data_IF_301362490546
#
_entry.id   IF_301362490546
#
_cell.length_a   1.000
_cell.length_b   1.000
_cell.length_c   1.000
_cell.angle_alpha   90.00
_cell.angle_beta   90.00
_cell.angle_gamma   90.00
#
_symmetry.space_group_name_H-M   'P 1'
#
loop_
_entity.id
_entity.type
_entity.pdbx_description
1 polymer ?
#
# COMPACT_ATOMS: atom_id res chain seq x y z
N UNK A 1 74.69 -6.63 -34.95
CA UNK A 1 73.41 -6.96 -34.39
C UNK A 1 72.00 -6.53 -34.97
N UNK A 2 71.10 -6.61 -35.80
CA UNK A 2 70.25 -5.89 -35.92
C UNK A 2 69.20 -6.78 -36.99
N UNK A 3 68.26 -7.73 -36.07
CA UNK A 3 67.31 -8.33 -36.48
C UNK A 3 66.08 -8.07 -37.10
N UNK A 4 65.90 -7.29 -38.22
CA UNK A 4 64.55 -7.19 -38.65
C UNK A 4 63.11 -8.49 -38.52
N UNK A 5 62.16 -7.95 -37.75
CA UNK A 5 60.92 -9.07 -36.88
C UNK A 5 60.16 -9.18 -38.56
N UNK A 6 59.75 -10.57 -38.50
CA UNK A 6 58.85 -10.72 -39.79
C UNK A 6 57.68 -10.37 -39.72
N UNK A 7 57.09 -10.36 -40.69
CA UNK A 7 55.54 -9.89 -41.50
C UNK A 7 54.90 -11.06 -40.68
N UNK A 8 53.35 -11.06 -39.50
CA UNK A 8 52.48 -11.85 -39.65
C UNK A 8 51.48 -11.60 -40.31
N UNK A 9 50.76 -12.19 -41.12
CA UNK A 9 49.43 -12.02 -42.05
C UNK A 9 48.21 -11.76 -41.83
N UNK A 10 47.06 -11.27 -42.11
CA UNK A 10 46.03 -10.76 -41.75
C UNK A 10 45.54 -12.60 -41.75
N UNK A 11 44.48 -12.63 -40.12
CA UNK A 11 44.16 -13.68 -39.64
C UNK A 11 42.57 -13.09 -40.51
N UNK A 12 41.77 -13.91 -41.01
CA UNK A 12 40.88 -14.22 -41.84
C UNK A 12 39.55 -13.84 -40.41
N UNK A 13 39.06 -13.06 -40.45
CA UNK A 13 37.71 -13.13 -39.66
C UNK A 13 37.21 -14.32 -39.72
N UNK A 14 36.58 -14.60 -38.33
CA UNK A 14 36.11 -16.01 -38.24
C UNK A 14 35.09 -16.02 -39.18
N UNK A 15 34.39 -17.29 -40.12
CA UNK A 15 32.95 -17.24 -40.76
C UNK A 15 32.11 -17.15 -39.50
N UNK A 16 32.32 -17.39 -38.67
CA UNK A 16 31.10 -17.81 -37.51
C UNK A 16 30.88 -16.41 -37.15
N UNK A 17 31.46 -14.72 -37.09
CA UNK A 17 31.03 -13.83 -37.01
C UNK A 17 30.36 -13.20 -38.04
N UNK A 18 30.91 -13.70 -39.29
CA UNK A 18 30.38 -12.94 -40.33
C UNK A 18 28.48 -13.46 -40.41
N UNK A 19 28.77 -14.75 -40.12
CA UNK A 19 27.43 -15.30 -40.31
C UNK A 19 26.44 -14.65 -39.08
N UNK A 20 26.93 -14.66 -37.88
CA UNK A 20 26.20 -14.12 -36.89
C UNK A 20 25.86 -12.78 -36.97
N UNK A 21 26.48 -11.45 -37.50
CA UNK A 21 25.85 -10.01 -38.00
C UNK A 21 24.88 -10.37 -39.22
N UNK A 22 25.21 -11.71 -40.12
CA UNK A 22 23.93 -11.79 -41.04
C UNK A 22 22.54 -12.37 -40.65
N UNK A 23 22.81 -12.97 -39.41
CA UNK A 23 21.68 -13.78 -38.66
C UNK A 23 21.21 -12.44 -37.76
N UNK A 24 21.68 -11.46 -37.21
CA UNK A 24 21.44 -10.70 -36.58
C UNK A 24 20.83 -9.58 -36.95
N UNK A 25 21.19 -9.10 -38.39
CA UNK A 25 20.62 -8.02 -39.66
C UNK A 25 19.25 -8.74 -40.12
N UNK A 26 18.82 -9.95 -40.43
CA UNK A 26 17.92 -10.64 -40.44
C UNK A 26 16.52 -10.13 -39.51
N UNK A 27 17.18 -10.55 -38.03
CA UNK A 27 16.11 -10.42 -37.15
C UNK A 27 16.08 -9.08 -36.74
N UNK A 28 16.75 -7.96 -36.98
CA UNK A 28 16.54 -6.48 -37.25
C UNK A 28 15.16 -6.28 -38.09
N UNK A 29 15.39 -6.55 -39.70
CA UNK A 29 14.49 -6.87 -40.48
C UNK A 29 13.41 -7.04 -40.34
N UNK A 30 13.52 -8.44 -40.24
CA UNK A 30 11.98 -9.41 -39.59
C UNK A 30 11.11 -8.38 -38.12
N UNK A 31 12.20 -7.95 -37.22
CA UNK A 31 11.18 -6.83 -36.18
C UNK A 31 10.65 -5.82 -36.58
N UNK A 32 11.72 -5.33 -37.69
CA UNK A 32 11.34 -3.89 -38.77
C UNK A 32 9.62 -3.95 -39.20
N UNK A 33 9.94 -5.22 -39.86
CA UNK A 33 8.42 -5.94 -40.58
C UNK A 33 7.12 -6.03 -39.91
N UNK A 34 7.90 -6.96 -38.79
CA UNK A 34 6.72 -7.15 -37.84
C UNK A 34 5.94 -5.49 -37.35
N UNK A 35 6.87 -4.37 -37.13
CA UNK A 35 6.88 -3.07 -36.46
C UNK A 35 5.36 -2.63 -37.57
N UNK A 36 5.87 -3.05 -38.91
CA UNK A 36 5.47 -2.16 -39.77
C UNK A 36 3.96 -2.60 -40.20
N UNK A 37 3.86 -3.87 -40.00
CA UNK A 37 2.65 -4.63 -39.95
C UNK A 37 1.42 -4.70 -39.03
N UNK A 38 1.88 -3.88 -37.92
CA UNK A 38 0.73 -3.34 -37.01
C UNK A 38 0.26 -2.05 -37.33
N UNK A 39 1.10 -1.20 -38.21
CA UNK A 39 0.59 -0.04 -39.07
C UNK A 39 -0.28 -0.11 -39.95
N UNK A 40 -0.28 -1.24 -40.68
CA UNK A 40 -0.90 -1.34 -42.02
C UNK A 40 -2.43 -1.98 -41.89
N UNK A 41 -2.93 -2.39 -40.55
CA UNK A 41 -4.39 -1.98 -40.70
C UNK A 41 -5.43 -1.21 -40.04
N UNK A 42 -4.90 0.10 -40.38
CA UNK A 42 -5.42 1.49 -39.86
C UNK A 42 -6.17 2.62 -40.76
N UNK A 43 -5.07 2.29 -42.15
CA UNK A 43 -5.56 3.04 -43.39
C UNK A 43 -6.03 2.75 -44.61
N UNK A 44 -7.29 2.61 -44.80
CA UNK A 44 -7.46 2.50 -46.49
C UNK A 44 -9.38 3.00 -46.48
N UNK A 45 -8.66 3.81 -46.99
CA UNK A 45 -9.61 5.20 -47.91
C UNK A 45 -9.46 5.81 -48.35
N UNK A 46 -8.98 6.31 -49.75
CA UNK A 46 -8.51 7.47 -50.76
C UNK A 46 -9.54 8.41 -50.44
N UNK A 47 -9.33 9.75 -51.50
CA UNK A 47 -8.44 10.24 -51.70
C UNK A 47 -8.65 12.00 -51.94
N UNK A 48 -7.92 13.02 -52.16
CA UNK A 48 -7.79 13.55 -53.41
C UNK A 48 -7.01 15.00 -53.49
N UNK A 49 -6.00 15.09 -54.14
CA UNK A 49 -5.57 16.46 -53.73
C UNK A 49 -5.78 17.83 -55.00
N UNK A 50 -4.85 18.58 -55.40
CA UNK A 50 -3.99 19.66 -54.93
C UNK A 50 -4.05 20.57 -54.81
N UNK A 51 -3.16 21.69 -55.18
CA UNK A 51 -1.77 22.45 -54.21
C UNK A 51 -1.69 24.18 -54.42
N UNK A 52 -1.04 24.82 -53.27
CA UNK A 52 -0.39 25.88 -53.34
C UNK A 52 0.48 26.32 -52.72
N UNK A 53 1.77 26.31 -52.58
CA UNK A 53 2.81 27.59 -52.24
C UNK A 53 2.68 28.11 -50.91
N UNK A 54 3.88 28.13 -50.13
CA UNK A 54 4.54 29.11 -49.84
C UNK A 54 4.94 29.84 -48.30
N UNK A 55 6.35 29.85 -47.73
CA UNK A 55 7.12 30.23 -47.21
C UNK A 55 6.69 31.26 -45.83
N UNK A 56 7.58 31.27 -44.91
CA UNK A 56 7.92 32.27 -43.98
C UNK A 56 7.51 32.49 -42.58
N UNK A 57 8.63 32.59 -41.47
CA UNK A 57 8.81 32.51 -40.40
C UNK A 57 7.89 33.85 -39.79
N UNK A 58 8.27 34.26 -38.27
CA UNK A 58 8.41 34.82 -37.29
C UNK A 58 7.33 35.36 -36.31
N UNK A 59 7.44 35.45 -35.16
CA UNK A 59 7.28 35.90 -34.28
C UNK A 59 6.12 36.51 -32.79
N UNK A 60 5.70 36.06 -32.30
CA UNK A 60 5.27 35.74 -30.71
C UNK A 60 4.63 37.43 -31.07
N UNK A 61 3.50 38.40 -30.02
CA UNK A 61 2.96 37.57 -28.91
C UNK A 61 1.71 37.97 -28.72
N UNK A 62 1.22 37.82 -27.68
CA UNK A 62 0.03 38.34 -27.18
C UNK A 62 -1.45 37.49 -26.28
N UNK A 63 -1.10 36.58 -25.21
CA UNK A 63 -2.30 37.05 -24.31
C UNK A 63 -4.09 36.48 -24.74
N UNK A 64 -5.07 35.91 -23.62
CA UNK A 64 -6.11 35.55 -23.34
C UNK A 64 -6.91 34.14 -24.00
N UNK A 65 -7.16 33.72 -22.79
CA UNK A 65 -8.24 32.37 -22.58
C UNK A 65 -9.49 33.19 -22.42
N UNK A 66 -10.38 32.65 -22.54
CA UNK A 66 -11.62 31.17 -22.11
C UNK A 66 -12.37 30.85 -23.12
N UNK A 67 -12.27 29.90 -22.76
CA UNK A 67 -13.90 29.12 -23.00
C UNK A 67 -14.28 27.65 -23.63
N UNK A 68 -14.55 26.80 -22.21
CA UNK A 68 -14.95 25.40 -22.65
C UNK A 68 -15.52 24.88 -23.66
N UNK A 69 -15.74 23.96 -23.94
CA UNK A 69 -16.88 22.38 -24.40
C UNK A 69 -16.81 21.41 -24.36
N UNK A 70 -16.88 20.37 -23.88
CA UNK A 70 -16.83 18.83 -23.68
C UNK A 70 -17.57 18.14 -24.89
N UNK A 71 -17.34 16.98 -25.60
CA UNK A 71 -18.37 16.07 -25.43
C UNK A 71 -17.97 15.03 -24.39
N UNK A 72 -19.37 14.13 -24.46
CA UNK A 72 -19.41 12.98 -23.30
C UNK A 72 -18.79 11.66 -24.56
N UNK A 73 -18.59 10.15 -23.63
CA UNK A 73 -18.92 9.30 -23.43
C UNK A 73 -17.68 8.24 -22.78
N UNK A 74 -18.67 7.80 -21.84
CA UNK A 74 -18.89 6.58 -20.86
C UNK A 74 -17.74 5.75 -21.60
N UNK A 75 -17.07 4.74 -20.05
CA UNK A 75 -16.46 3.23 -19.96
C UNK A 75 -16.12 2.94 -18.52
N UNK A 76 -16.67 2.65 -17.51
CA UNK A 76 -16.68 1.38 -16.79
C UNK A 76 -16.03 1.57 -15.48
N UNK A 77 -16.34 1.12 -14.54
CA UNK A 77 -17.21 1.41 -13.08
C UNK A 77 -16.38 1.60 -11.83
N UNK A 78 -17.16 2.53 -10.90
CA UNK A 78 -16.58 2.38 -9.23
C UNK A 78 -17.25 1.29 -8.44
N UNK A 79 -16.32 0.64 -7.93
CA UNK A 79 -16.31 -0.21 -7.11
C UNK A 79 -17.31 0.20 -5.70
N UNK A 80 -18.36 -0.05 -5.50
CA UNK A 80 -18.87 -0.01 -3.73
C UNK A 80 -17.69 0.09 -2.69
N UNK A 81 -17.38 1.80 -2.50
CA UNK A 81 -17.08 1.98 -1.14
C UNK A 81 -18.44 2.03 0.12
N UNK A 82 -18.97 1.57 0.57
CA UNK A 82 -19.95 1.33 2.05
C UNK A 82 -19.34 2.19 3.14
N UNK A 83 -19.83 3.35 3.06
CA UNK A 83 -19.30 4.33 4.51
C UNK A 83 -20.06 4.16 5.29
N UNK A 84 -19.70 3.97 6.22
CA UNK A 84 -21.13 3.30 7.57
C UNK A 84 -20.88 5.12 8.07
N UNK A 85 -21.83 5.74 8.34
CA UNK A 85 -21.71 7.11 9.05
C UNK A 85 -21.64 6.60 10.78
N UNK A 86 -21.08 7.43 11.12
CA UNK A 86 -20.90 7.60 12.77
C UNK A 86 -21.25 9.16 13.20
N UNK A 87 -22.78 9.16 13.15
CA UNK A 87 -23.26 9.94 13.29
C UNK A 87 -22.93 9.77 14.73
N UNK A 88 -22.31 11.11 15.65
CA UNK A 88 -22.23 11.67 17.17
C UNK A 88 -20.61 11.79 17.23
N UNK A 89 -20.42 13.65 16.53
CA UNK A 89 -19.50 14.36 16.90
C UNK A 89 -18.92 15.88 15.86
N UNK A 90 -20.47 16.06 15.99
CA UNK A 90 -20.10 17.75 14.91
C UNK A 90 -21.39 18.37 14.61
N UNK A 91 -22.14 18.70 16.09
CA UNK A 91 -22.91 19.69 16.37
C UNK A 91 -22.13 20.81 16.98
N UNK A 92 -21.07 21.05 16.74
CA UNK A 92 -20.04 22.26 16.68
C UNK A 92 -20.84 23.16 15.75
N UNK A 93 -21.65 24.84 16.58
CA UNK A 93 -22.13 25.19 15.46
C UNK A 93 -21.21 25.96 14.35
N UNK A 94 -21.92 25.85 13.32
CA UNK A 94 -20.85 26.26 11.47
C UNK A 94 -21.00 27.80 12.40
N UNK A 95 -20.06 28.26 11.62
CA UNK A 95 -19.58 29.44 12.08
C UNK A 95 -20.75 30.40 11.54
N UNK A 96 -21.17 31.58 12.08
CA UNK A 96 -23.04 32.27 11.56
C UNK A 96 -22.29 32.57 9.96
N UNK A 97 -21.08 33.44 9.81
CA UNK A 97 -20.69 33.65 8.20
C UNK A 97 -21.09 32.67 7.32
N UNK A 98 -20.63 31.04 7.49
CA UNK A 98 -21.00 30.03 6.48
C UNK A 98 -22.52 29.68 6.80
N UNK A 99 -23.37 29.43 8.05
CA UNK A 99 -24.47 29.48 7.89
C UNK A 99 -25.18 30.24 7.22
N UNK A 100 -24.81 31.72 7.30
CA UNK A 100 -25.25 32.72 6.66
C UNK A 100 -25.26 32.49 4.94
N UNK A 101 -23.60 32.02 4.37
CA UNK A 101 -23.59 32.36 3.22
C UNK A 101 -24.68 31.14 2.67
N UNK A 102 -24.47 29.88 3.33
CA UNK A 102 -25.77 28.90 2.82
C UNK A 102 -26.68 28.59 2.51
N UNK A 103 -27.39 29.86 3.58
CA UNK A 103 -28.76 29.96 3.34
C UNK A 103 -28.96 31.29 1.95
N UNK A 104 -28.07 32.16 1.87
CA UNK A 104 -28.01 33.03 0.76
C UNK A 104 -28.46 31.93 -0.72
N UNK A 105 -26.90 30.68 -0.73
CA UNK A 105 -26.73 29.93 -1.89
C UNK A 105 -28.11 29.15 -2.02
N UNK A 106 -28.68 28.49 -0.84
CA UNK A 106 -29.97 27.90 -0.83
C UNK A 106 -31.24 28.81 -1.53
N UNK A 107 -31.07 30.24 -1.34
CA UNK A 107 -32.52 31.13 -1.78
C UNK A 107 -31.90 31.41 -2.93
N UNK A 108 -30.23 31.04 -3.73
CA UNK A 108 -29.94 31.38 -5.09
C UNK A 108 -30.83 30.16 -6.00
N UNK A 109 -30.00 28.94 -4.95
CA UNK A 109 -30.75 27.88 -6.32
C UNK A 109 -32.51 27.59 -6.25
N UNK A 110 -32.99 27.90 -5.61
CA UNK A 110 -34.61 28.21 -5.18
C UNK A 110 -35.06 29.69 -6.42
N UNK A 111 -34.64 30.25 -6.28
CA UNK A 111 -34.52 31.61 -7.99
C UNK A 111 -34.10 30.86 -9.50
N UNK A 112 -33.16 29.90 -9.06
CA UNK A 112 -32.77 29.57 -10.19
C UNK A 112 -33.89 28.42 -10.58
N UNK A 113 -34.38 27.64 -9.47
CA UNK A 113 -35.66 26.54 -9.82
C UNK A 113 -36.73 27.58 -10.66
N UNK A 114 -36.98 28.52 -10.14
CA UNK A 114 -37.83 29.55 -10.22
C UNK A 114 -38.14 30.16 -11.68
N UNK A 115 -36.60 29.92 -12.26
CA UNK A 115 -36.45 30.74 -13.54
C UNK A 115 -36.24 32.29 -13.61
N UNK A 116 -36.05 33.08 -11.95
CA UNK A 116 -35.45 34.34 -11.68
C UNK A 116 -34.53 34.18 -12.21
N UNK A 117 -33.22 34.01 -12.88
CA UNK A 117 -32.07 34.05 -13.46
C UNK A 117 -31.73 35.36 -12.63
N UNK A 118 -31.81 36.38 -13.15
CA UNK A 118 -31.62 37.62 -12.78
C UNK A 118 -30.76 37.67 -11.14
N UNK A 119 -31.61 37.63 -10.24
CA UNK A 119 -32.19 37.06 -9.07
C UNK A 119 -30.88 36.34 -8.55
N UNK A 120 -30.99 35.13 -8.74
CA UNK A 120 -30.51 34.25 -8.61
C UNK A 120 -28.57 34.21 -9.00
N UNK A 121 -28.45 35.25 -10.40
CA UNK A 121 -27.16 35.49 -10.21
C UNK A 121 -26.32 36.77 -9.08
N UNK A 122 -27.13 37.43 -8.60
CA UNK A 122 -26.91 37.97 -7.47
C UNK A 122 -26.56 37.76 -5.91
N UNK A 123 -27.84 36.86 -5.87
CA UNK A 123 -27.71 35.80 -4.89
C UNK A 123 -26.55 35.10 -4.90
N UNK A 124 -25.93 34.09 -5.78
CA UNK A 124 -24.41 33.44 -5.94
C UNK A 124 -23.40 34.28 -5.75
N UNK A 125 -23.35 35.64 -6.03
CA UNK A 125 -21.90 36.62 -6.34
C UNK A 125 -22.16 36.98 -5.14
N UNK A 126 -22.99 37.21 -3.84
CA UNK A 126 -23.00 37.50 -2.87
C UNK A 126 -22.52 36.27 -2.03
N UNK A 127 -23.18 35.09 -2.07
CA UNK A 127 -22.54 33.76 -1.04
C UNK A 127 -21.04 33.57 -2.02
N UNK A 128 -20.27 33.59 -3.04
CA UNK A 128 -19.07 33.30 -2.80
C UNK A 128 -18.35 34.40 -2.25
N UNK A 129 -19.23 35.34 -2.47
CA UNK A 129 -17.89 36.85 -1.71
C UNK A 129 -18.12 36.49 -0.18
N UNK A 130 -19.17 36.12 0.26
CA UNK A 130 -18.81 35.25 1.52
C UNK A 130 -17.76 34.41 1.92
N UNK A 131 -17.87 33.51 1.25
CA UNK A 131 -17.36 31.61 1.06
C UNK A 131 -16.78 31.55 -0.09
N UNK A 132 -15.57 31.07 -0.64
CA UNK A 132 -15.41 30.64 -1.98
C UNK A 132 -15.65 29.12 -2.33
N UNK A 133 -16.42 28.93 -1.46
CA UNK A 133 -16.56 27.39 -1.23
C UNK A 133 -17.76 26.92 -0.94
N UNK A 134 -18.58 27.57 -0.76
CA UNK A 134 -19.87 27.41 -0.32
C UNK A 134 -20.78 26.46 -1.30
N UNK A 135 -20.16 26.25 -2.66
CA UNK A 135 -21.04 25.55 -3.56
C UNK A 135 -20.45 23.73 -3.28
N UNK A 136 -19.31 23.05 -2.89
CA UNK A 136 -18.66 22.00 -2.36
C UNK A 136 -19.42 21.87 -0.99
N UNK A 137 -19.53 22.72 -0.28
CA UNK A 137 -20.69 22.26 1.48
C UNK A 137 -22.11 22.24 0.71
N UNK A 138 -22.92 23.00 0.04
CA UNK A 138 -24.34 22.78 -0.64
C UNK A 138 -24.18 21.39 -1.11
N UNK A 139 -23.35 20.81 -1.83
CA UNK A 139 -23.71 19.23 -2.91
C UNK A 139 -23.19 18.34 -2.10
N UNK A 140 -22.42 18.57 -0.47
CA UNK A 140 -22.26 18.07 0.47
C UNK A 140 -23.37 17.39 1.37
N UNK A 141 -24.23 18.53 1.92
CA UNK A 141 -25.34 18.37 2.27
C UNK A 141 -26.53 18.07 0.95
N UNK A 142 -26.56 18.13 0.42
CA UNK A 142 -27.40 17.76 -0.83
C UNK A 142 -27.43 16.09 -0.64
N UNK A 143 -25.95 15.37 -1.15
CA UNK A 143 -25.03 13.98 -0.66
C UNK A 143 -25.71 13.51 0.39
N UNK A 144 -25.50 13.98 1.61
CA UNK A 144 -26.01 13.81 2.73
C UNK A 144 -27.93 13.44 3.59
N UNK A 145 -28.30 14.37 2.36
CA UNK A 145 -29.72 14.15 2.72
C UNK A 145 -30.51 14.26 1.72
N UNK A 146 -29.94 13.53 0.73
CA UNK A 146 -30.25 12.18 0.01
C UNK A 146 -29.75 10.90 0.47
N UNK A 147 -28.64 10.76 0.95
CA UNK A 147 -28.23 9.48 1.65
C UNK A 147 -29.23 9.46 2.75
N UNK A 148 -29.57 9.90 3.71
CA UNK A 148 -30.80 10.23 4.59
C UNK A 148 -32.36 9.90 4.37
N UNK A 149 -32.18 10.13 3.05
CA UNK A 149 -33.85 10.04 2.57
C UNK A 149 -34.01 8.67 2.31
N UNK A 150 -32.64 7.68 1.44
CA UNK A 150 -32.64 6.95 0.92
C UNK A 150 -32.77 5.77 2.34
N UNK A 151 -32.35 5.95 3.20
CA UNK A 151 -32.39 5.31 4.33
C UNK A 151 -34.21 5.37 5.21
N UNK A 152 -34.75 6.32 4.27
CA UNK A 152 -36.16 6.80 5.41
C UNK A 152 -37.09 5.93 4.05
N UNK A 153 -36.95 5.50 3.38
CA UNK A 153 -37.97 4.25 2.50
C UNK A 153 -38.48 3.17 3.42
N UNK A 154 -39.60 3.25 4.09
CA UNK A 154 -40.46 2.18 4.96
C UNK A 154 -40.47 0.92 3.99
N UNK A 155 -40.63 -0.14 4.32
CA UNK A 155 -40.96 -1.33 3.81
C UNK A 155 -42.58 -1.55 3.70
N UNK A 156 -42.70 -1.97 2.70
CA UNK A 156 -44.38 -2.25 2.82
C UNK A 156 -44.42 -3.73 3.29
N UNK A 157 -45.66 -2.95 4.97
CA UNK A 157 -45.79 -4.21 6.15
C UNK A 157 -47.08 -4.53 4.87
N UNK A 158 -47.37 -5.95 4.90
CA UNK A 158 -48.55 -6.59 4.63
C UNK A 158 -48.64 -6.86 5.79
N UNK A 159 -49.79 -6.63 6.22
CA UNK A 159 -50.38 -7.04 7.53
C UNK A 159 -50.94 -8.92 7.46
N UNK A 160 -50.31 -9.44 8.44
CA UNK A 160 -50.58 -10.92 8.83
C UNK A 160 -51.68 -10.68 10.27
N UNK A 161 -53.37 -11.27 9.73
CA UNK A 161 -54.17 -11.64 10.91
C UNK A 161 -52.99 -12.86 11.55
N UNK A 162 -53.25 -12.82 12.93
CA UNK A 162 -53.03 -13.92 13.87
C UNK A 162 -54.23 -15.01 13.77
N UNK A 163 -53.62 -16.82 13.80
CA UNK A 163 -53.84 -17.56 14.43
C UNK A 163 -52.85 -18.20 14.76
N UNK A 164 -53.21 -18.21 16.32
CA UNK A 164 -52.51 -19.12 17.41
C UNK A 164 -51.38 -20.08 17.16
N UNK A 165 -51.84 -20.71 15.94
CA UNK A 165 -51.24 -22.23 15.89
C UNK A 165 -49.97 -22.42 15.29
N UNK A 166 -48.80 -21.39 15.42
CA UNK A 166 -47.74 -21.74 14.41
C UNK A 166 -46.37 -21.51 15.45
N UNK A 167 -46.51 -21.34 16.46
CA UNK A 167 -45.17 -20.79 17.38
C UNK A 167 -44.80 -21.70 18.18
N UNK A 168 -44.92 -22.95 17.75
CA UNK A 168 -44.60 -24.41 17.98
C UNK A 168 -43.59 -24.74 16.96
N UNK A 169 -44.19 -24.28 15.93
CA UNK A 169 -43.96 -25.20 14.65
C UNK A 169 -42.41 -24.39 14.37
N UNK A 170 -42.45 -22.62 14.45
CA UNK A 170 -42.04 -21.50 14.10
C UNK A 170 -40.65 -22.19 15.30
N UNK A 171 -41.04 -22.34 16.31
CA UNK A 171 -39.64 -22.77 17.73
C UNK A 171 -39.39 -24.11 17.37
N UNK A 172 -39.80 -24.94 16.83
CA UNK A 172 -38.93 -25.99 16.25
C UNK A 172 -37.97 -25.83 15.28
N UNK A 173 -38.98 -24.79 14.62
CA UNK A 173 -37.94 -24.34 13.06
C UNK A 173 -36.69 -23.91 13.10
N UNK A 174 -36.69 -22.94 14.44
CA UNK A 174 -35.73 -21.88 14.91
C UNK A 174 -34.74 -22.78 15.60
N UNK A 175 -35.07 -23.84 16.65
CA UNK A 175 -34.15 -24.62 17.38
C UNK A 175 -33.61 -25.65 16.42
N UNK A 176 -33.81 -25.75 15.59
CA UNK A 176 -33.27 -26.66 13.97
C UNK A 176 -32.42 -25.91 13.30
N UNK A 177 -32.87 -24.49 13.03
CA UNK A 177 -31.57 -23.79 12.67
C UNK A 177 -30.66 -22.58 13.23
N UNK A 178 -31.51 -22.78 14.91
CA UNK A 178 -30.06 -22.75 15.73
C UNK A 178 -29.71 -23.93 16.50
N UNK A 179 -29.98 -25.10 15.78
CA UNK A 179 -28.61 -25.78 16.27
C UNK A 179 -27.16 -25.54 15.83
N UNK A 180 -26.87 -25.01 15.98
CA UNK A 180 -25.02 -24.73 16.56
C UNK A 180 -25.17 -26.14 16.61
N UNK A 181 -25.00 -27.15 15.89
CA UNK A 181 -24.46 -28.67 16.84
C UNK A 181 -23.26 -27.73 17.54
N UNK A 182 -22.78 -28.72 18.92
CA UNK A 182 -21.64 -28.38 19.35
C UNK A 182 -20.77 -29.05 18.60
N UNK A 183 -19.64 -27.97 17.89
CA UNK A 183 -18.95 -28.72 16.97
C UNK A 183 -17.48 -29.95 18.52
N UNK A 184 -18.03 -30.86 18.18
CA UNK A 184 -17.59 -31.44 19.06
C UNK A 184 -15.91 -31.34 18.93
N UNK A 185 -15.06 -31.15 19.94
CA UNK A 185 -13.58 -30.70 19.55
C UNK A 185 -13.45 -29.40 19.88
N UNK A 186 -13.56 -28.65 20.88
CA UNK A 186 -13.20 -27.03 21.43
C UNK A 186 -11.28 -27.19 21.54
N UNK A 187 -11.02 -28.90 21.41
CA UNK A 187 -9.26 -28.74 21.25
C UNK A 187 -8.83 -29.72 20.07
N UNK A 188 -9.39 -29.79 19.28
CA UNK A 188 -8.83 -30.36 17.88
C UNK A 188 -8.24 -28.61 17.12
N UNK A 189 -7.05 -29.62 16.29
CA UNK A 189 -6.23 -28.92 16.01
C UNK A 189 -7.08 -28.82 14.38
N UNK A 190 -7.48 -27.39 13.97
CA UNK A 190 -7.46 -26.81 12.63
C UNK A 190 -6.85 -27.01 11.61
N UNK A 191 -6.82 -27.60 11.10
CA UNK A 191 -5.90 -27.27 9.60
C UNK A 191 -5.75 -27.81 8.53
N UNK A 192 -5.76 -26.66 7.62
CA UNK A 192 -6.22 -26.91 6.37
C UNK A 192 -4.97 -27.15 5.03
N UNK A 193 -5.86 -27.40 3.71
CA UNK A 193 -4.78 -28.06 2.84
C UNK A 193 -3.95 -28.99 2.82
N UNK A 194 -2.70 -28.67 2.23
CA UNK A 194 -2.14 -30.20 2.05
C UNK A 194 -1.35 -30.55 3.66
N UNK A 195 -1.44 -29.50 4.56
CA UNK A 195 -1.08 -30.18 5.71
C UNK A 195 -1.66 -30.91 6.29
N UNK A 196 -2.54 -30.92 5.96
CA UNK A 196 -3.91 -31.45 6.75
C UNK A 196 -3.51 -33.36 6.26
N UNK A 197 -3.85 -33.38 4.98
CA UNK A 197 -2.92 -34.62 3.94
C UNK A 197 -2.22 -35.55 4.92
N UNK A 198 -1.13 -34.60 5.20
CA UNK A 198 -0.10 -35.06 5.69
C UNK A 198 0.01 -35.33 7.14
N UNK A 199 -0.99 -34.91 8.09
CA UNK A 199 -0.93 -35.33 9.10
C UNK A 199 -2.09 -36.58 9.50
N UNK A 200 -3.03 -36.79 8.43
CA UNK A 200 -4.06 -38.05 8.54
C UNK A 200 -2.87 -39.17 7.86
N UNK A 201 -1.65 -39.14 7.50
CA UNK A 201 -0.58 -40.22 7.40
C UNK A 201 0.14 -40.35 8.65
N UNK A 202 -0.32 -39.76 9.75
CA UNK A 202 0.66 -39.79 10.87
C UNK A 202 -0.08 -40.50 11.18
N UNK A 203 0.91 -41.59 12.58
CA UNK A 203 -0.02 -42.52 13.59
C UNK A 203 0.11 -42.17 14.55
N UNK A 204 -1.29 -42.90 15.12
CA UNK A 204 -1.98 -41.81 16.53
C UNK A 204 -1.03 -41.82 17.56
N UNK A 205 -0.21 -42.77 17.76
CA UNK A 205 0.56 -42.62 18.99
C UNK A 205 2.19 -42.28 18.53
N UNK A 206 1.92 -41.01 18.95
CA UNK A 206 3.50 -39.92 18.30
C UNK A 206 4.20 -39.68 20.16
N UNK A 207 5.51 -40.46 19.77
CA UNK A 207 6.59 -39.69 21.12
C UNK A 207 7.57 -39.47 20.94
N UNK A 208 8.51 -38.55 21.58
CA UNK A 208 9.81 -37.92 20.88
C UNK A 208 10.66 -39.37 21.34
N UNK A 209 10.96 -39.62 19.96
CA UNK A 209 12.15 -40.95 19.87
C UNK A 209 13.04 -40.17 19.58
N UNK A 210 14.85 -40.72 20.69
CA UNK A 210 16.08 -40.41 20.33
C UNK A 210 16.21 -40.67 19.36
N UNK A 211 17.17 -39.88 18.31
CA UNK A 211 18.14 -40.29 17.28
C UNK A 211 18.77 -41.39 17.46
N UNK A 212 19.68 -41.54 18.75
CA UNK A 212 20.32 -42.19 18.91
C UNK A 212 19.90 -43.22 20.15
N UNK A 213 19.16 -44.52 20.07
CA UNK A 213 18.77 -45.39 21.09
C UNK A 213 18.93 -45.44 22.21
N UNK A 214 20.13 -45.01 22.66
CA UNK A 214 21.01 -45.09 23.73
C UNK A 214 20.72 -43.68 24.80
N UNK A 215 20.63 -42.93 24.21
CA UNK A 215 19.91 -41.55 24.62
C UNK A 215 18.96 -41.56 24.94
N UNK A 216 18.75 -40.63 26.43
CA UNK A 216 17.39 -40.42 27.33
C UNK A 216 16.61 -38.98 26.52
N UNK A 217 15.43 -39.18 26.60
CA UNK A 217 15.00 -38.30 25.70
C UNK A 217 14.35 -37.31 26.89
N UNK A 218 14.97 -36.17 27.32
CA UNK A 218 14.10 -35.45 28.38
C UNK A 218 13.09 -34.47 28.58
N UNK A 219 12.97 -34.56 27.06
CA UNK A 219 11.36 -33.99 26.33
C UNK A 219 10.33 -34.99 27.17
N UNK A 220 10.25 -35.83 26.88
CA UNK A 220 9.23 -36.89 27.40
C UNK A 220 8.90 -36.79 29.41
N UNK A 221 10.05 -36.06 30.01
CA UNK A 221 9.68 -35.83 30.92
C UNK A 221 8.44 -34.54 31.25
N UNK A 222 8.60 -34.09 30.33
CA UNK A 222 7.30 -32.84 30.06
C UNK A 222 6.11 -33.40 29.80
N UNK A 223 4.93 -33.02 30.58
CA UNK A 223 3.46 -32.85 30.10
C UNK A 223 3.44 -32.13 29.00
N UNK A 224 2.42 -32.31 27.69
CA UNK A 224 2.36 -31.96 26.87
C UNK A 224 1.43 -30.14 26.66
N UNK A 225 1.29 -29.95 27.74
CA UNK A 225 0.73 -28.99 28.22
C UNK A 225 1.83 -27.61 28.34
N UNK A 226 3.20 -28.04 28.94
CA UNK A 226 3.64 -27.60 29.53
C UNK A 226 4.75 -27.00 28.70
N UNK A 227 5.13 -28.27 27.26
CA UNK A 227 5.27 -27.22 26.30
C UNK A 227 4.78 -26.67 25.75
N UNK A 228 3.26 -26.69 25.12
CA UNK A 228 2.28 -25.62 24.68
C UNK A 228 2.68 -24.34 25.57
N UNK A 229 2.76 -24.52 27.32
CA UNK A 229 2.95 -23.02 27.44
C UNK A 229 4.14 -22.35 27.37
N UNK A 230 5.05 -23.55 27.24
CA UNK A 230 7.03 -22.62 26.79
C UNK A 230 6.78 -22.08 25.44
N UNK A 231 5.57 -23.24 24.45
CA UNK A 231 5.85 -22.49 23.00
C UNK A 231 4.99 -21.46 22.67
N UNK A 232 4.21 -21.04 23.67
CA UNK A 232 3.35 -19.51 24.09
C UNK A 232 4.27 -18.68 23.75
N UNK A 233 5.35 -18.85 24.25
CA UNK A 233 6.89 -17.37 24.72
C UNK A 233 7.33 -17.24 23.79
N UNK A 234 7.75 -18.45 22.46
CA UNK A 234 8.21 -18.50 21.78
C UNK A 234 7.47 -17.09 20.96
N UNK A 235 8.75 -17.08 19.71
CA UNK A 235 8.79 -16.55 18.30
C UNK A 235 8.09 -17.36 17.56
N UNK A 236 7.46 -16.96 16.22
CA UNK A 236 6.89 -18.09 15.21
C UNK A 236 7.75 -19.02 14.49
N UNK A 237 8.95 -17.79 14.38
CA UNK A 237 10.01 -18.54 13.38
C UNK A 237 10.87 -19.78 14.37
N UNK A 238 11.16 -19.61 15.73
CA UNK A 238 11.09 -20.99 16.34
C UNK A 238 10.10 -21.86 16.62
N UNK A 239 9.33 -21.58 16.74
CA UNK A 239 7.65 -22.34 16.65
C UNK A 239 7.89 -23.45 15.32
N UNK A 240 7.89 -22.85 14.36
CA UNK A 240 8.27 -24.15 12.97
C UNK A 240 9.14 -24.41 12.92
N UNK A 241 10.42 -23.92 13.39
CA UNK A 241 11.72 -24.76 13.89
C UNK A 241 11.55 -25.53 14.78
N UNK A 242 10.96 -25.98 15.64
CA UNK A 242 10.69 -26.90 16.45
C UNK A 242 9.50 -28.00 15.62
N UNK A 243 9.06 -27.02 14.76
CA UNK A 243 7.54 -27.90 14.41
C UNK A 243 8.42 -29.52 13.44
N UNK A 244 9.78 -28.66 12.75
CA UNK A 244 10.71 -29.63 11.75
C UNK A 244 11.23 -30.49 12.67
N UNK A 245 11.49 -30.16 13.81
CA UNK A 245 12.55 -31.39 14.33
C UNK A 245 11.69 -32.68 14.85
N UNK A 246 10.23 -32.77 14.61
CA UNK A 246 9.71 -34.32 14.98
C UNK A 246 8.12 -34.12 14.17
N UNK A 247 8.04 -35.23 14.25
CA UNK A 247 6.02 -35.39 14.21
C UNK A 247 5.04 -35.08 15.30
N UNK A 248 5.80 -35.36 16.51
CA UNK A 248 5.01 -35.05 17.60
C UNK A 248 5.24 -33.33 17.83
N UNK A 249 6.25 -33.15 17.50
CA UNK A 249 6.92 -31.64 17.65
C UNK A 249 5.38 -30.90 16.79
N UNK A 250 5.64 -31.38 15.45
CA UNK A 250 4.86 -30.83 14.39
C UNK A 250 3.28 -30.46 15.46
N UNK A 251 2.76 -31.72 16.00
CA UNK A 251 1.36 -31.69 16.08
C UNK A 251 1.03 -30.51 17.03
N UNK A 252 2.01 -30.73 18.03
CA UNK A 252 1.80 -30.03 19.32
C UNK A 252 2.03 -28.31 19.10
N UNK A 253 2.38 -27.95 17.88
CA UNK A 253 2.86 -26.65 17.18
C UNK A 253 1.56 -26.20 16.15
N UNK A 254 1.14 -27.19 16.40
CA UNK A 254 -0.69 -26.80 15.15
C UNK A 254 -1.41 -26.51 16.15
N UNK A 255 -1.18 -26.14 17.73
CA UNK A 255 -2.82 -26.25 18.50
C UNK A 255 -2.83 -24.68 17.99
N UNK A 256 -4.43 -24.71 18.39
CA UNK A 256 -4.94 -23.14 17.90
C UNK A 256 -4.96 -22.07 18.76
N UNK A 257 -4.72 -22.38 20.05
CA UNK A 257 -4.02 -21.30 21.11
C UNK A 257 -3.13 -21.28 21.11
N UNK A 258 -1.99 -21.27 20.01
CA UNK A 258 -0.28 -20.82 20.08
C UNK A 258 -1.39 -19.75 18.95
N UNK A 259 -1.61 -19.91 17.74
CA UNK A 259 -1.67 -19.19 16.25
C UNK A 259 -2.99 -18.12 16.93
N UNK A 260 -3.86 -18.58 17.92
CA UNK A 260 -4.90 -16.99 18.13
C UNK A 260 -3.58 -15.99 19.01
N UNK A 261 -3.19 -16.16 19.53
CA UNK A 261 -1.75 -14.93 20.08
C UNK A 261 -1.52 -14.70 19.19
N UNK A 262 -0.30 -15.22 18.52
CA UNK A 262 0.26 -14.37 17.48
C UNK A 262 -0.93 -13.48 16.35
N UNK A 263 -1.81 -14.17 16.29
CA UNK A 263 -2.86 -13.37 15.12
C UNK A 263 -3.26 -11.84 16.41
N UNK A 264 -4.13 -12.17 17.34
CA UNK A 264 -4.45 -11.44 18.05
C UNK A 264 -2.76 -10.14 18.09
N UNK A 265 -1.90 -10.40 18.67
CA UNK A 265 -0.98 -10.03 18.68
C UNK A 265 -0.61 -8.60 17.26
N UNK A 266 -0.39 -9.47 16.13
CA UNK A 266 0.07 -8.96 15.09
C UNK A 266 -0.78 -7.78 14.47
N UNK A 267 -2.09 -8.75 14.41
CA UNK A 267 -3.12 -7.88 13.38
C UNK A 267 -3.78 -6.84 14.45
N UNK A 268 -3.63 -6.03 14.58
CA UNK A 268 -3.90 -4.91 15.76
C UNK A 268 -3.62 -3.85 14.56
N UNK A 269 -4.50 -2.37 14.94
CA UNK A 269 -4.29 -0.95 13.97
C UNK A 269 -2.35 -0.42 14.72
N UNK A 270 -1.87 -0.26 13.67
CA UNK A 270 -2.11 0.43 12.38
C UNK A 270 -1.90 -1.03 11.41
N UNK A 271 -1.82 -2.28 11.70
CA UNK A 271 -1.88 -3.32 10.60
C UNK A 271 -2.86 -3.67 10.03
N UNK A 272 -4.07 -3.58 10.52
CA UNK A 272 -5.67 -4.29 10.03
C UNK A 272 -6.25 -2.64 10.64
N UNK A 273 -7.25 -2.27 9.55
CA UNK A 273 -8.15 -0.95 10.28
C UNK A 273 -8.99 -1.24 11.24
N UNK A 274 -9.62 -2.55 11.13
CA UNK A 274 -10.63 -3.12 12.09
C UNK A 274 -10.78 -4.41 12.02
N UNK A 275 -10.95 -5.07 12.98
CA UNK A 275 -10.88 -6.35 13.54
C UNK A 275 -12.49 -7.34 12.81
N UNK A 276 -13.18 -6.71 11.90
CA UNK A 276 -13.64 -7.22 11.05
C UNK A 276 -13.02 -7.41 10.28
N UNK A 277 -12.11 -7.01 9.37
CA UNK A 277 -11.28 -7.63 8.59
C UNK A 277 -10.46 -9.13 9.06
N UNK A 278 -9.99 -8.81 9.91
CA UNK A 278 -9.67 -10.71 10.86
C UNK A 278 -10.69 -11.61 10.92
N UNK A 279 -12.43 -11.44 11.15
CA UNK A 279 -12.84 -12.51 11.08
C UNK A 279 -13.35 -12.66 9.55
N UNK A 280 -13.05 -11.94 8.66
CA UNK A 280 -13.48 -12.46 7.13
C UNK A 280 -12.21 -12.95 6.85
N UNK A 281 -11.17 -12.58 7.43
CA UNK A 281 -10.10 -13.62 7.17
C UNK A 281 -9.97 -15.27 7.52
N UNK A 282 -10.48 -14.82 8.92
CA UNK A 282 -10.65 -16.55 9.73
C UNK A 282 -11.29 -17.12 9.05
N UNK A 283 -12.80 -16.43 8.43
CA UNK A 283 -13.79 -17.55 7.73
C UNK A 283 -13.27 -17.38 6.41
N UNK A 284 -12.85 -16.98 5.48
CA UNK A 284 -11.56 -17.40 4.45
C UNK A 284 -10.94 -18.55 4.51
N UNK A 285 -10.02 -18.59 5.87
CA UNK A 285 -8.99 -19.78 6.19
C UNK A 285 -9.94 -20.91 7.12
N UNK A 286 -11.58 -20.90 7.18
CA UNK A 286 -11.95 -21.90 7.86
C UNK A 286 -11.31 -21.98 9.11
N UNK A 287 -11.16 -21.27 9.91
CA UNK A 287 -10.79 -20.84 11.37
C UNK A 287 -9.06 -21.10 11.69
N UNK A 288 -8.75 -21.76 10.67
CA UNK A 288 -6.98 -21.72 11.17
C UNK A 288 -6.50 -20.93 10.82
N UNK A 289 -6.17 -20.53 12.17
CA UNK A 289 -5.53 -19.22 13.09
C UNK A 289 -4.11 -19.50 12.16
N UNK A 290 -3.20 -20.59 12.27
CA UNK A 290 -1.98 -20.67 11.57
C UNK A 290 -1.66 -20.16 10.13
N UNK A 291 -2.67 -20.35 9.15
CA UNK A 291 -2.76 -20.53 7.71
C UNK A 291 -3.25 -18.60 7.28
N UNK A 292 -4.18 -18.44 8.67
CA UNK A 292 -4.23 -16.62 8.75
C UNK A 292 -3.11 -15.83 8.79
N UNK A 293 -2.01 -16.48 9.92
CA UNK A 293 -0.93 -15.61 10.76
C UNK A 293 -0.27 -15.46 9.08
N UNK A 294 -0.11 -16.57 8.46
CA UNK A 294 1.11 -16.55 6.98
C UNK A 294 0.81 -15.91 5.99
N UNK A 295 -0.86 -15.88 5.79
CA UNK A 295 -1.60 -15.65 4.48
C UNK A 295 -2.21 -14.31 4.23
N UNK A 296 -2.53 -13.60 5.63
CA UNK A 296 -2.97 -12.01 5.78
C UNK A 296 -1.93 -11.62 5.72
N UNK A 297 -1.81 -10.79 4.63
CA UNK A 297 -0.87 -9.60 4.09
C UNK A 297 -0.79 -8.70 5.81
N UNK A 298 0.84 -8.68 5.88
CA UNK A 298 1.06 -7.81 7.13
C UNK A 298 2.48 -6.85 6.52
N UNK A 299 2.62 -5.87 7.60
CA UNK A 299 4.20 -5.05 7.07
C UNK A 299 5.35 -6.00 8.52
N UNK A 300 6.04 -6.46 8.18
CA UNK A 300 7.54 -6.63 9.17
C UNK A 300 7.87 -5.98 9.84
N UNK A 301 7.90 -5.75 11.07
CA UNK A 301 8.42 -4.40 12.18
C UNK A 301 9.53 -5.17 12.72
N UNK A 302 10.72 -6.41 12.54
CA UNK A 302 11.28 -7.29 13.05
C UNK A 302 12.77 -6.68 12.37
N UNK A 303 12.81 -5.51 11.24
CA UNK A 303 13.33 -5.29 10.56
C UNK A 303 13.71 -4.00 10.14
N UNK A 304 14.18 -3.56 9.03
CA UNK A 304 13.87 -2.40 7.93
C UNK A 304 13.65 -3.08 6.52
N UNK A 305 13.27 -2.02 5.91
CA UNK A 305 12.68 -2.39 4.25
C UNK A 305 14.22 -1.34 4.07
N UNK A 306 14.61 -2.18 2.46
CA UNK A 306 15.94 -1.21 2.06
C UNK A 306 15.77 -1.07 0.37
N UNK A 307 15.44 -0.39 0.05
CA UNK A 307 15.73 -0.02 -1.64
C UNK A 307 17.06 0.60 -2.16
N UNK A 308 18.14 -0.19 -3.10
CA UNK A 308 19.22 0.31 -3.45
C UNK A 308 18.84 0.89 -5.08
N UNK A 309 19.24 1.80 -4.76
CA UNK A 309 18.67 3.12 -6.27
C UNK A 309 20.09 3.31 -6.76
N UNK A 310 20.63 3.52 -8.34
CA UNK A 310 21.45 4.14 -8.98
C UNK A 310 20.52 5.20 -9.68
N UNK A 311 21.25 6.02 -9.94
CA UNK A 311 21.32 6.78 -11.25
C UNK A 311 22.44 7.56 -11.38
N UNK A 312 22.92 7.57 -12.97
CA UNK A 312 23.73 8.39 -13.55
C UNK A 312 23.72 9.72 -13.95
N UNK A 313 24.37 10.49 -12.95
CA UNK A 313 24.77 11.66 -13.38
C UNK A 313 25.76 12.16 -14.09
N UNK A 314 25.84 12.88 -14.90
CA UNK A 314 26.95 13.45 -16.36
C UNK A 314 27.92 14.11 -15.37
N UNK A 315 29.39 13.72 -15.15
CA UNK A 315 30.51 14.39 -14.59
C UNK A 315 30.84 15.68 -15.23
N UNK A 316 31.41 16.76 -14.85
CA UNK A 316 32.50 17.41 -15.42
C UNK A 316 33.33 17.10 -16.15
N UNK A 317 33.55 17.28 -17.54
CA UNK A 317 34.62 16.99 -18.07
C UNK A 317 35.21 18.28 -18.91
N UNK A 318 36.86 18.87 -18.90
CA UNK A 318 37.42 19.82 -19.29
C UNK A 318 36.94 19.78 -20.79
N UNK A 319 37.28 18.12 -20.99
CA UNK A 319 37.03 17.97 -23.05
C UNK A 319 35.58 16.98 -23.50
N UNK A 320 35.39 18.22 -24.02
CA UNK A 320 34.12 17.75 -24.90
C UNK A 320 34.08 16.16 -25.25
N UNK A 321 35.62 15.44 -25.99
CA UNK A 321 35.84 14.41 -26.43
C UNK A 321 35.18 13.39 -25.35
N UNK A 322 35.36 13.59 -23.95
CA UNK A 322 35.32 12.52 -22.99
C UNK A 322 34.13 12.79 -22.25
N UNK A 323 33.24 12.32 -22.34
CA UNK A 323 31.86 12.54 -21.56
C UNK A 323 32.51 10.67 -19.79
N UNK A 324 32.72 11.53 -18.98
CA UNK A 324 32.79 11.38 -17.63
C UNK A 324 31.23 10.68 -17.41
N UNK A 325 30.87 10.19 -16.58
CA UNK A 325 29.68 9.80 -16.57
C UNK A 325 29.64 9.01 -14.73
N UNK A 326 28.81 9.44 -13.48
CA UNK A 326 28.78 9.12 -12.18
C UNK A 326 27.83 8.25 -11.88
N UNK A 327 27.98 7.14 -11.65
CA UNK A 327 27.06 6.30 -11.19
C UNK A 327 26.77 6.04 -9.55
N UNK A 328 25.71 6.69 -8.95
CA UNK A 328 25.75 7.50 -7.86
C UNK A 328 24.82 6.82 -7.01
N UNK A 329 25.36 5.64 -6.44
CA UNK A 329 24.50 4.92 -5.10
C UNK A 329 23.60 5.43 -4.28
N UNK A 330 22.32 5.34 -3.91
CA UNK A 330 21.70 5.85 -2.73
C UNK A 330 21.09 4.81 -2.46
N UNK A 331 20.66 4.54 -1.10
CA UNK A 331 19.55 3.66 -0.29
C UNK A 331 18.15 4.41 0.07
N UNK A 332 17.43 3.85 0.06
CA UNK A 332 16.14 4.18 0.95
C UNK A 332 15.52 3.35 1.70
N UNK A 333 15.57 3.76 2.96
CA UNK A 333 15.27 2.96 4.34
C UNK A 333 13.58 3.26 4.52
N UNK A 334 12.97 2.09 5.39
CA UNK A 334 11.64 1.93 5.86
C UNK A 334 11.75 1.36 6.70
N UNK A 335 11.53 1.97 8.24
CA UNK A 335 11.43 1.66 9.22
C UNK A 335 10.10 1.33 9.95
N UNK A 336 8.96 0.43 9.82
CA UNK A 336 7.81 0.21 10.50
C UNK A 336 7.76 -0.15 11.99
N UNK A 337 6.74 0.88 13.14
CA UNK A 337 6.60 0.38 14.21
C UNK A 337 5.18 0.39 14.70
N UNK A 338 5.14 -0.51 15.94
CA UNK A 338 3.59 -1.00 16.53
C UNK A 338 2.92 -0.11 16.79
N UNK A 339 3.21 1.05 16.86
CA UNK A 339 2.36 2.56 17.20
C UNK A 339 1.99 3.18 16.48
N UNK A 340 2.08 2.55 14.65
CA UNK A 340 1.60 3.92 13.46
C UNK A 340 2.60 4.75 12.85
N UNK A 341 3.80 4.36 14.42
CA UNK A 341 5.05 5.57 13.88
C UNK A 341 6.24 4.45 12.32
N UNK A 342 6.10 5.53 11.78
CA UNK A 342 7.31 5.12 10.08
C UNK A 342 8.66 5.91 10.03
N UNK A 343 9.95 5.62 10.33
CA UNK A 343 10.81 6.14 9.63
C UNK A 343 11.23 6.04 8.04
N UNK A 344 11.33 7.24 7.41
CA UNK A 344 12.27 7.49 6.37
C UNK A 344 13.08 7.75 6.49
N UNK A 345 14.02 7.39 5.56
CA UNK A 345 16.12 7.48 5.14
C UNK A 345 16.20 7.54 3.99
N UNK A 346 16.70 8.77 3.51
CA UNK A 346 17.14 8.75 2.10
C UNK A 346 19.09 8.93 2.54
N UNK A 347 19.84 7.85 2.34
CA UNK A 347 21.07 7.74 2.60
C UNK A 347 21.83 8.10 1.43
N UNK A 348 22.91 8.45 1.28
CA UNK A 348 23.69 8.34 0.16
C UNK A 348 25.25 7.37 0.50
N UNK A 349 25.98 7.10 -0.67
CA UNK A 349 26.98 6.07 -0.67
C UNK A 349 27.71 6.44 0.42
N UNK A 350 27.99 7.57 1.28
CA UNK A 350 29.06 7.38 2.08
C UNK A 350 28.36 7.03 3.43
N UNK A 351 27.13 6.32 3.29
CA UNK A 351 26.71 6.03 4.95
C UNK A 351 26.12 4.38 4.47
N UNK A 352 26.43 3.35 4.31
CA UNK A 352 26.49 2.31 4.15
C UNK A 352 25.75 1.71 4.71
N UNK A 353 24.79 0.62 4.58
CA UNK A 353 23.74 -0.10 5.65
C UNK A 353 24.08 -0.50 6.54
N UNK A 354 25.46 -1.43 6.76
CA UNK A 354 25.76 -1.36 8.03
C UNK A 354 26.03 -0.30 9.29
N UNK A 355 26.17 0.72 9.19
CA UNK A 355 26.54 1.69 10.05
C UNK A 355 25.02 2.62 9.99
N UNK A 356 24.00 2.74 9.10
CA UNK A 356 22.65 3.19 9.26
C UNK A 356 22.08 2.45 9.90
N UNK A 357 22.16 1.49 10.19
CA UNK A 357 20.85 0.26 10.25
C UNK A 357 21.17 0.38 11.46
N UNK A 358 21.95 0.08 12.63
CA UNK A 358 21.83 0.37 14.17
C UNK A 358 21.56 1.29 14.31
N UNK A 359 21.69 2.92 13.72
CA UNK A 359 21.25 4.54 14.05
C UNK A 359 19.97 4.47 13.73
N UNK A 360 19.13 4.00 12.75
CA UNK A 360 17.95 4.43 12.32
C UNK A 360 16.84 4.19 14.05
N UNK A 361 17.36 4.93 14.64
CA UNK A 361 15.95 4.83 15.89
C UNK A 361 15.19 6.54 15.56
N UNK A 362 14.41 6.71 16.40
CA UNK A 362 13.36 8.07 16.06
C UNK A 362 13.84 8.96 16.37
N UNK A 363 15.21 9.13 17.32
CA UNK A 363 16.04 10.12 18.17
C UNK A 363 17.30 10.51 16.85
N UNK A 364 17.48 10.07 15.78
CA UNK A 364 18.60 9.75 14.53
C UNK A 364 18.08 11.76 14.22
N UNK A 365 19.30 12.19 14.11
CA UNK A 365 18.85 13.91 13.23
C UNK A 365 20.33 13.47 12.13
N UNK A 366 19.25 13.83 11.20
CA UNK A 366 20.16 13.34 10.13
C UNK A 366 19.41 14.32 8.64
N UNK A 367 20.24 15.13 7.61
CA UNK A 367 19.34 14.82 6.26
C UNK A 367 18.82 13.91 5.91
N UNK A 368 17.73 14.34 5.39
CA UNK A 368 16.81 13.23 4.22
C UNK A 368 16.09 12.40 5.56
N UNK A 369 16.00 12.44 6.67
CA UNK A 369 15.47 11.63 7.46
C UNK A 369 14.14 12.43 8.26
N UNK A 370 13.24 11.52 7.54
CA UNK A 370 11.40 11.41 8.12
C UNK A 370 10.96 10.84 8.89
N UNK A 371 10.10 11.23 9.52
CA UNK A 371 9.22 10.81 10.39
C UNK A 371 7.72 11.14 10.13
N UNK A 372 6.86 9.94 10.29
CA UNK A 372 5.45 9.99 10.07
C UNK A 372 4.42 8.77 10.41
N UNK A 373 3.36 8.75 9.80
CA UNK A 373 2.64 7.73 10.49
C UNK A 373 2.21 6.49 9.34
N UNK A 374 2.09 5.60 9.41
CA UNK A 374 1.42 4.66 8.79
C UNK A 374 0.39 4.07 9.43
N UNK A 375 -0.21 3.19 8.22
CA UNK A 375 -1.67 2.22 8.25
C UNK A 375 -1.55 1.31 6.86
N UNK A 376 -2.08 -0.06 6.81
CA UNK A 376 -2.15 -1.37 5.83
C UNK A 376 -3.67 -1.22 5.81
N UNK A 377 -4.35 -1.17 4.45
CA UNK A 377 -5.59 -1.10 3.79
C UNK A 377 -5.22 -2.48 3.00
N UNK A 378 -5.60 -3.44 3.28
CA UNK A 378 -5.52 -4.83 2.31
C UNK A 378 -4.04 -4.92 2.19
N UNK A 379 -3.92 -4.52 0.39
CA UNK A 379 -2.22 -4.78 0.34
C UNK A 379 -1.60 -3.53 0.35
N UNK A 380 -2.32 -2.69 0.48
CA UNK A 380 -1.58 -1.25 0.48
C UNK A 380 -1.24 -0.29 1.94
N UNK A 381 -0.19 -0.15 1.80
CA UNK A 381 0.52 0.70 2.71
C UNK A 381 0.59 1.98 2.64
N UNK A 382 -0.45 2.88 3.55
CA UNK A 382 -0.27 4.59 3.27
C UNK A 382 0.84 5.15 4.31
N UNK A 383 1.25 6.29 4.03
CA UNK A 383 2.49 6.76 4.94
C UNK A 383 1.87 8.24 4.62
N UNK A 384 1.64 8.57 5.65
CA UNK A 384 1.23 10.01 6.02
C UNK A 384 1.94 10.70 6.90
N UNK A 385 2.32 11.89 6.78
CA UNK A 385 2.71 13.66 7.90
C UNK A 385 4.13 12.99 8.06
N UNK A 386 4.98 12.55 6.89
CA UNK A 386 6.70 12.71 6.68
C UNK A 386 7.07 13.82 7.15
N UNK A 387 7.57 14.17 8.09
CA UNK A 387 7.86 15.12 8.68
C UNK A 387 9.20 15.22 8.22
N UNK A 388 10.13 16.34 8.34
CA UNK A 388 11.66 16.64 8.29
C UNK A 388 11.82 16.46 9.50
N UNK A 389 12.72 15.45 10.24
CA UNK A 389 12.86 14.99 11.58
C UNK A 389 14.59 15.14 11.25
N UNK A 390 15.32 15.92 10.82
CA UNK A 390 16.77 16.11 10.21
C UNK A 390 17.09 17.14 11.80
N UNK A 391 16.40 17.93 12.43
CA UNK A 391 16.91 18.61 13.31
C UNK A 391 16.66 20.04 12.74
N UNK A 392 16.28 20.59 11.68
CA UNK A 392 15.72 21.64 11.33
C UNK A 392 14.60 22.12 11.63
N UNK A 393 13.61 21.82 12.00
CA UNK A 393 12.16 22.14 12.69
C UNK A 393 12.12 21.18 13.73
N UNK A 394 11.34 21.89 14.61
CA UNK A 394 10.54 21.24 15.90
C UNK A 394 9.75 20.31 15.90
N UNK A 395 9.79 19.33 15.75
CA UNK A 395 8.94 17.80 16.19
C UNK A 395 7.92 18.27 17.11
N UNK A 396 6.76 17.96 16.51
CA UNK A 396 5.54 18.08 17.47
C UNK A 396 5.27 17.57 19.23
N UNK A 397 6.30 16.04 19.37
CA UNK A 397 6.43 15.59 20.21
C UNK A 397 7.55 16.09 21.24
N UNK A 398 8.34 16.69 20.90
CA UNK A 398 9.30 17.83 21.77
C UNK A 398 9.43 18.35 23.02
N UNK A 399 8.35 18.10 24.08
CA UNK A 399 7.98 18.80 25.16
C UNK A 399 8.83 19.91 25.71
N UNK A 400 10.04 20.32 24.93
CA UNK A 400 11.30 21.00 25.59
C UNK A 400 10.72 22.65 24.58
N UNK A 401 10.56 23.26 24.65
CA UNK A 401 10.22 24.51 23.74
C UNK A 401 12.21 25.06 23.64
N UNK A 402 12.77 25.05 23.60
CA UNK A 402 14.06 25.43 23.14
C UNK A 402 14.51 26.46 22.09
N UNK A 403 14.46 27.37 22.39
CA UNK A 403 14.96 28.76 22.06
C UNK A 403 14.49 28.87 20.32
N UNK A 404 13.41 29.76 20.64
CA UNK A 404 12.97 30.79 19.67
C UNK A 404 12.94 30.51 17.34
N UNK A 405 11.79 29.80 17.51
CA UNK A 405 11.62 29.97 16.08
C UNK A 405 11.34 31.02 15.87
N UNK A 406 11.66 31.55 14.59
CA UNK A 406 11.26 32.90 14.18
C UNK A 406 9.38 32.52 13.50
N UNK A 407 8.42 32.86 14.03
CA UNK A 407 6.98 33.13 13.64
C UNK A 407 6.69 32.41 12.35
N UNK A 408 7.69 32.02 11.22
CA UNK A 408 7.59 31.60 9.79
C UNK A 408 8.35 30.51 9.32
N UNK A 409 9.06 29.52 9.93
CA UNK A 409 9.83 28.51 9.63
C UNK A 409 9.48 27.06 10.29
N UNK A 410 8.32 26.91 10.10
CA UNK A 410 7.44 25.54 10.14
C UNK A 410 7.99 25.13 8.82
N UNK A 411 8.07 23.53 9.01
CA UNK A 411 7.81 22.85 8.11
C UNK A 411 6.60 23.31 7.28
N UNK A 412 6.77 23.31 5.88
CA UNK A 412 5.51 24.42 5.40
C UNK A 412 4.97 22.95 4.10
N UNK A 413 5.65 22.02 4.23
CA UNK A 413 5.70 20.78 2.80
C UNK A 413 5.43 19.16 4.19
N UNK A 414 4.77 18.47 4.33
CA UNK A 414 4.54 16.99 4.51
C UNK A 414 4.81 16.02 3.40
N UNK A 415 5.73 14.84 3.39
CA UNK A 415 5.37 13.99 2.31
C UNK A 415 4.54 12.82 2.29
N UNK A 416 3.69 12.53 1.41
CA UNK A 416 2.61 11.12 1.42
C UNK A 416 3.36 9.91 0.69
N UNK A 417 2.98 8.92 0.65
CA UNK A 417 4.09 7.71 0.19
C UNK A 417 3.21 6.20 0.12
N UNK A 418 2.09 5.67 -1.01
CA UNK A 418 1.50 4.82 -1.17
C UNK A 418 2.75 3.56 -1.82
N UNK A 419 2.54 2.69 -1.25
CA UNK A 419 2.90 1.74 -1.38
C UNK A 419 2.47 0.14 -1.43
N UNK A 420 2.64 -0.92 -2.34
CA UNK A 420 2.00 -2.10 -2.13
C UNK A 420 2.91 -3.48 -1.73
N UNK A 421 2.00 -4.11 -0.98
CA UNK A 421 2.57 -5.35 -0.65
C UNK A 421 2.81 -6.31 -0.79
N UNK A 422 4.00 -6.92 -1.48
CA UNK A 422 4.02 -8.04 -2.35
C UNK A 422 5.13 -9.56 -1.43
N UNK A 423 4.25 -10.11 -1.94
CA UNK A 423 5.72 -11.68 -1.42
C UNK A 423 6.42 -12.13 -2.54
N UNK A 424 7.36 -12.68 -1.74
CA UNK A 424 8.71 -13.37 -3.39
C UNK A 424 8.96 -14.63 -2.79
N UNK A 425 9.78 -15.83 -4.01
CA UNK A 425 9.33 -16.74 -3.51
C UNK A 425 10.17 -17.13 -1.83
N UNK A 426 11.43 -16.12 -1.42
CA UNK A 426 11.87 -16.77 -0.21
C UNK A 426 11.55 -15.84 1.07
N UNK A 427 10.03 -15.42 1.02
CA UNK A 427 9.66 -14.80 2.64
C UNK A 427 8.27 -14.45 1.69
N UNK A 428 6.88 -14.59 2.68
CA UNK A 428 5.94 -14.14 2.73
C UNK A 428 5.89 -12.21 2.75
N UNK A 429 5.58 -11.39 1.89
CA UNK A 429 4.91 -9.83 2.55
C UNK A 429 6.30 -9.33 2.81
N UNK A 430 7.36 -9.46 2.23
CA UNK A 430 8.64 -9.42 2.48
C UNK A 430 9.20 -7.86 1.27
N UNK A 431 8.48 -7.49 0.35
CA UNK A 431 8.93 -6.46 -0.70
C UNK A 431 7.42 -5.53 -0.58
N UNK A 432 7.67 -4.43 -1.26
CA UNK A 432 7.42 -3.00 -1.20
C UNK A 432 7.43 -2.42 -2.63
N UNK A 433 6.57 -2.25 -3.14
CA UNK A 433 6.50 -1.71 -4.49
C UNK A 433 6.40 -0.05 -4.33
N UNK A 434 7.13 1.28 -4.54
CA UNK A 434 5.99 2.54 -4.23
C UNK A 434 5.41 2.64 -5.69
N UNK A 435 4.00 3.13 -5.14
CA UNK A 435 3.65 3.85 -6.40
C UNK A 435 3.01 5.09 -6.49
N UNK A 436 2.72 5.61 -5.12
CA UNK A 436 3.41 7.27 -5.31
C UNK A 436 3.57 7.78 -4.01
N UNK A 437 4.19 8.70 -4.33
CA UNK A 437 4.78 9.82 -3.64
C UNK A 437 4.59 11.09 -3.71
N UNK A 438 3.67 11.94 -2.80
CA UNK A 438 3.42 13.30 -3.10
C UNK A 438 3.54 14.58 -1.87
N UNK A 439 3.88 15.53 -2.34
CA UNK A 439 4.14 16.31 -1.10
C UNK A 439 2.95 17.23 -1.02
N UNK A 440 2.61 17.21 0.79
CA UNK A 440 1.30 18.21 0.81
C UNK A 440 2.26 19.07 1.77
N UNK A 441 1.28 20.11 1.13
CA UNK A 441 1.39 21.63 1.91
C UNK A 441 0.62 21.86 3.05
N UNK A 442 1.11 22.30 4.14
CA UNK A 442 0.38 22.30 5.25
C UNK A 442 -1.30 23.13 5.72
N UNK A 443 -0.17 24.51 4.68
CA UNK A 443 -1.15 25.62 5.08
C UNK A 443 -2.54 25.48 4.20
N UNK A 444 -2.34 25.14 2.84
CA UNK A 444 -3.09 25.49 1.25
C UNK A 444 -3.56 23.37 1.53
N UNK A 445 -3.46 22.99 1.97
CA UNK A 445 -3.91 20.91 2.05
C UNK A 445 -3.47 20.33 0.41
N UNK A 446 -2.68 21.46 -0.59
CA UNK A 446 -2.51 20.92 -2.06
C UNK A 446 -1.68 19.56 -2.10
N UNK A 447 -1.90 19.19 -2.93
CA UNK A 447 -1.36 17.35 -3.04
C UNK A 447 -0.40 17.46 -4.55
N UNK A 448 0.56 17.76 -4.63
CA UNK A 448 1.49 17.54 -5.97
C UNK A 448 2.09 16.27 -5.77
N UNK A 449 1.71 15.36 -6.83
CA UNK A 449 2.67 14.45 -7.06
C UNK A 449 4.13 14.71 -7.34
N UNK A 450 5.32 13.95 -7.00
CA UNK A 450 6.66 14.28 -7.13
C UNK A 450 6.74 12.77 -8.10
N UNK A 451 7.08 13.56 -8.91
CA UNK A 451 7.88 12.44 -10.61
C UNK A 451 8.70 11.59 -10.19
N UNK A 452 8.23 10.28 -9.85
CA UNK A 452 8.92 8.59 -9.55
C UNK A 452 9.80 8.08 -10.89
N UNK A 453 10.90 8.84 -10.77
CA UNK A 453 11.66 8.06 -12.21
C UNK A 453 12.57 6.85 -11.79
N UNK A 454 12.16 6.00 -12.06
CA UNK A 454 13.41 4.27 -12.26
C UNK A 454 13.36 3.63 -10.72
N UNK A 455 12.18 4.08 -10.17
CA UNK A 455 11.94 3.21 -8.67
C UNK A 455 12.18 2.35 -8.59
N UNK A 456 13.11 1.37 -7.26
CA UNK A 456 13.54 0.05 -7.33
C UNK A 456 12.56 0.01 -5.76
N UNK A 457 12.08 -1.22 -5.58
CA UNK A 457 11.37 -1.78 -4.84
C UNK A 457 12.17 -1.72 -3.67
N UNK A 458 11.44 -1.64 -2.21
CA UNK A 458 12.44 -2.35 -1.07
C UNK A 458 11.99 -3.20 -0.80
N UNK A 459 13.39 -3.74 -0.41
CA UNK A 459 13.60 -5.23 0.36
C UNK A 459 13.55 -5.18 1.81
N UNK A 460 13.11 -6.22 2.21
CA UNK A 460 12.67 -6.31 3.48
C UNK A 460 14.18 -7.46 4.32
N UNK A 461 14.61 -6.57 5.35
CA UNK A 461 16.31 -7.14 5.75
C UNK A 461 15.87 -7.56 7.52
N UNK A 462 15.95 -8.63 7.89
CA UNK A 462 15.83 -8.71 9.72
C UNK A 462 17.40 -8.07 10.19
N UNK A 463 16.51 -7.84 11.12
CA UNK A 463 17.48 -6.57 12.24
C UNK A 463 17.26 -7.54 13.76
N UNK A 464 18.05 -8.34 13.93
CA UNK A 464 18.17 -8.83 15.47
C UNK A 464 18.07 -7.15 16.63
N UNK A 465 18.69 -6.65 16.38
CA UNK A 465 18.52 -5.52 17.87
C UNK A 465 17.62 -5.00 17.28
N UNK A 466 16.31 -4.92 16.53
CA UNK A 466 15.21 -4.22 16.26
C UNK A 466 13.86 -4.83 17.42
N UNK A 467 14.33 -6.94 17.44
CA UNK A 467 13.37 -7.92 17.94
C UNK A 467 13.01 -7.19 19.32
N UNK A 468 13.11 -6.58 20.23
CA UNK A 468 13.43 -5.76 21.52
C UNK A 468 12.32 -4.58 21.45
N UNK A 469 11.47 -4.04 20.64
CA UNK A 469 10.36 -2.92 20.16
C UNK A 469 9.20 -3.30 20.17
#
# INVERSE_FOLDING_TARGET
>A
MQSTAPSIPAEAEPQELARFRAEWIAELQSRKAAAGKVTASAESTSAESPPGKGKTAAKSPGQTHPGSLTPTIAGIPPALATFTPSAHLAESSLPRKLASALSIYHRAVEHEQSGELDDALVLYRQAFRMDAHVDRIYHREEMLASIAEAQQQPIQTVTPVVPEASVEELATKVQHSLAVKPRDGAAAVRVTGTLATLIEKFPSDLSFQPEVEEEPVHLHKLADELLIMILRKLDPTSVERFASVSRKARILTLESALWRNFVKATYKPPQVPDIAVVTSALERCLFDYRRVYIEQPRVRLDGVYIATCHYVRAGLSENSWVNISHLITYHRYLRFFSNGQVLSLLANEEHPPQQIIPLLKPTLRMKGFYIGTWQLSGTTIYLSNLMDASGRFPLPTDEKPQAAAEPGDGARYTFGMTLSLASRPLGRWNKLHIEAYNSVNLETGDINPVALKHERPFWFSKVRSYSLY
#
